data_IF_600010313622
#
_entry.id   IF_600010313622
#
_cell.length_a   1.000
_cell.length_b   1.000
_cell.length_c   1.000
_cell.angle_alpha   90.00
_cell.angle_beta   90.00
_cell.angle_gamma   90.00
#
_symmetry.space_group_name_H-M   'P 1'
#
loop_
_entity.id
_entity.type
_entity.pdbx_description
1 polymer ?
#
# COMPACT_ATOMS: atom_id res chain seq x y z
N UNK A 1 3.34 18.39 7.08
CA UNK A 1 3.13 18.46 5.71
C UNK A 1 1.87 18.50 5.28
N UNK A 2 1.86 19.09 4.15
CA UNK A 2 0.84 19.72 2.63
C UNK A 2 0.85 19.33 1.87
N UNK A 3 -0.21 18.64 1.45
CA UNK A 3 -0.35 17.91 -0.27
C UNK A 3 -0.81 18.41 -0.65
N UNK A 4 -0.94 19.04 -2.23
CA UNK A 4 -2.03 19.79 -2.74
C UNK A 4 -2.46 18.97 -4.29
N UNK A 5 -3.57 18.82 -4.52
CA UNK A 5 -4.17 18.10 -5.80
C UNK A 5 -5.31 17.78 -6.36
N UNK A 6 -6.10 16.84 -6.99
CA UNK A 6 -6.94 16.46 -7.23
C UNK A 6 -7.53 15.53 -6.28
N UNK A 7 -8.12 16.01 -5.07
CA UNK A 7 -8.83 14.77 -4.45
C UNK A 7 -9.99 13.78 -4.52
N UNK A 8 -9.63 12.55 -4.70
CA UNK A 8 -10.60 11.06 -5.00
C UNK A 8 -10.92 10.75 -3.97
N UNK A 9 -12.39 11.44 -3.74
CA UNK A 9 -12.87 10.89 -2.52
C UNK A 9 -14.03 9.69 -2.97
N UNK A 10 -13.48 8.78 -2.62
CA UNK A 10 -13.88 7.34 -3.01
C UNK A 10 -15.71 7.58 -2.61
N UNK A 11 -15.48 7.87 -1.15
CA UNK A 11 -16.85 6.98 -0.36
C UNK A 11 -17.88 8.44 -0.99
N UNK A 12 -17.66 9.21 -1.52
CA UNK A 12 -18.79 10.43 -1.76
C UNK A 12 -18.67 10.32 -3.20
N UNK A 13 -17.78 9.73 -4.01
CA UNK A 13 -17.82 9.13 -5.47
C UNK A 13 -17.39 10.56 -6.23
N UNK A 14 -16.86 11.17 -5.98
CA UNK A 14 -16.33 13.04 -6.35
C UNK A 14 -15.07 13.39 -6.36
N UNK A 15 -14.44 14.25 -7.49
CA UNK A 15 -13.24 14.59 -7.37
C UNK A 15 -13.44 16.36 -7.01
N UNK A 16 -12.26 16.66 -6.46
CA UNK A 16 -12.13 17.93 -5.90
C UNK A 16 -11.03 18.64 -5.60
N UNK A 17 -10.94 19.94 -5.89
CA UNK A 17 -9.30 20.16 -5.53
C UNK A 17 -9.31 20.36 -4.31
N UNK A 18 -8.41 20.21 -3.63
CA UNK A 18 -8.10 19.82 -2.05
C UNK A 18 -6.34 19.76 -1.86
N UNK A 19 -6.31 19.92 -0.41
CA UNK A 19 -4.93 20.07 0.41
C UNK A 19 -5.40 18.85 1.31
N UNK A 20 -4.50 18.10 1.59
CA UNK A 20 -3.99 17.24 2.98
C UNK A 20 -2.89 17.32 3.59
N UNK A 21 -3.37 17.19 5.18
CA UNK A 21 -2.59 17.81 6.10
C UNK A 21 -1.92 16.82 6.63
N UNK A 22 -0.72 16.53 7.02
CA UNK A 22 -0.41 15.40 7.56
C UNK A 22 0.60 15.61 8.48
N UNK A 23 0.78 14.97 9.50
CA UNK A 23 1.59 15.10 10.75
C UNK A 23 1.59 13.89 11.58
N UNK A 24 2.39 13.45 11.61
CA UNK A 24 2.72 12.18 12.72
C UNK A 24 2.64 10.48 12.01
N UNK A 25 2.68 11.22 10.56
CA UNK A 25 2.22 9.88 9.58
C UNK A 25 0.55 9.73 9.58
N UNK A 26 0.04 10.64 9.77
CA UNK A 26 -1.62 10.94 10.20
C UNK A 26 -2.17 12.14 9.18
N UNK A 27 -3.40 11.23 8.87
CA UNK A 27 -3.82 12.56 8.10
C UNK A 27 -4.55 13.54 9.16
N UNK A 28 -4.81 14.68 9.38
CA UNK A 28 -5.20 15.51 10.13
C UNK A 28 -6.31 16.08 9.61
N UNK A 29 -6.29 16.28 8.31
CA UNK A 29 -7.31 17.11 7.88
C UNK A 29 -7.42 17.18 6.20
N UNK A 30 -8.77 16.93 5.37
CA UNK A 30 -8.82 17.25 4.13
C UNK A 30 -9.98 18.30 3.77
N UNK A 31 -9.31 19.31 3.08
CA UNK A 31 -10.12 20.73 2.82
C UNK A 31 -9.85 20.99 1.45
N UNK A 32 -11.14 21.32 0.93
CA UNK A 32 -10.98 22.30 -0.37
C UNK A 32 -10.17 23.41 -0.40
N UNK A 33 -9.45 23.45 -1.43
CA UNK A 33 -8.39 24.50 -1.65
C UNK A 33 -8.51 24.69 -2.89
N UNK A 34 -8.25 25.99 -3.83
CA UNK A 34 -8.18 26.44 -5.21
C UNK A 34 -6.67 26.44 -5.28
N UNK A 35 -6.14 25.98 -6.33
CA UNK A 35 -4.91 25.77 -6.78
C UNK A 35 -4.70 25.26 -8.18
N UNK A 36 -3.41 25.12 -8.99
CA UNK A 36 -3.05 25.23 -10.25
C UNK A 36 -2.46 23.55 -10.51
N UNK A 37 -2.07 22.85 -9.49
CA UNK A 37 -2.25 21.44 -9.97
C UNK A 37 -2.83 20.66 -10.43
N UNK A 38 -2.18 19.34 -10.95
CA UNK A 38 -3.43 18.61 -12.13
C UNK A 38 -3.08 17.16 -11.44
N UNK A 39 -1.91 17.06 -10.20
CA UNK A 39 -2.01 15.55 -9.68
C UNK A 39 -3.00 15.66 -8.92
N UNK A 40 -3.17 13.86 -8.91
CA UNK A 40 -4.30 13.27 -7.74
C UNK A 40 -3.69 13.05 -6.78
N UNK A 41 -4.63 13.08 -5.78
CA UNK A 41 -4.80 12.29 -4.63
C UNK A 41 -5.53 11.58 -4.46
N UNK A 42 -5.34 10.01 -4.24
CA UNK A 42 -6.07 9.28 -3.62
C UNK A 42 -5.49 8.13 -2.57
N UNK A 43 -6.37 7.19 -1.97
CA UNK A 43 -5.99 6.17 -1.21
C UNK A 43 -4.93 5.21 -2.19
N UNK A 44 -4.08 5.00 -1.18
CA UNK A 44 -3.14 3.70 -1.43
C UNK A 44 -3.97 2.38 -1.83
N UNK A 45 -3.20 1.83 -3.08
CA UNK A 45 -3.75 0.73 -3.89
C UNK A 45 -3.81 -0.49 -2.39
N UNK A 46 -4.60 -1.37 -2.32
CA UNK A 46 -4.77 -2.44 -1.68
C UNK A 46 -4.82 -4.23 -2.82
N UNK A 47 -3.77 -4.82 -2.91
CA UNK A 47 -3.75 -5.54 -3.95
C UNK A 47 -4.29 -6.65 -3.23
N UNK A 48 -5.65 -7.16 -3.74
CA UNK A 48 -6.26 -7.97 -2.52
C UNK A 48 -6.45 -9.64 -2.55
N UNK A 49 -5.19 -10.10 -3.93
CA UNK A 49 -4.86 -11.10 -3.61
C UNK A 49 -3.55 -11.13 -4.78
N UNK A 50 -2.58 -11.97 -3.87
CA UNK A 50 -0.97 -11.90 -4.40
C UNK A 50 -0.61 -13.26 -4.53
N UNK A 51 0.72 -13.81 -5.27
CA UNK A 51 1.52 -14.75 -4.53
C UNK A 51 2.83 -14.18 -4.49
N UNK A 52 3.40 -13.27 -3.80
CA UNK A 52 4.77 -12.86 -3.55
C UNK A 52 5.74 -13.91 -3.95
N UNK A 53 6.14 -14.82 -4.09
CA UNK A 53 6.57 -15.54 -4.14
C UNK A 53 6.94 -15.91 -5.59
N UNK A 54 5.90 -16.06 -6.14
CA UNK A 54 5.55 -16.00 -7.80
C UNK A 54 6.64 -15.00 -8.51
N UNK A 55 7.58 -13.85 -7.41
CA UNK A 55 7.97 -12.57 -8.31
C UNK A 55 9.40 -12.72 -7.79
N UNK A 56 9.41 -14.39 -7.79
CA UNK A 56 10.80 -14.73 -7.19
C UNK A 56 11.88 -13.39 -6.33
N UNK A 57 10.69 -12.91 -5.24
CA UNK A 57 11.39 -11.80 -3.82
C UNK A 57 10.75 -12.42 -2.84
N UNK A 58 11.53 -12.22 -1.91
CA UNK A 58 10.82 -12.16 -0.61
C UNK A 58 10.01 -10.38 -0.10
N UNK A 59 8.97 -10.46 0.88
CA UNK A 59 8.49 -9.46 0.97
C UNK A 59 8.74 -7.84 1.29
N UNK A 60 10.03 -7.96 2.25
CA UNK A 60 10.78 -6.96 2.16
C UNK A 60 11.06 -6.05 0.70
N UNK A 61 11.73 -7.20 0.02
CA UNK A 61 12.18 -6.77 -1.27
C UNK A 61 10.62 -6.03 -2.73
N UNK A 62 10.09 -7.04 -2.37
CA UNK A 62 8.83 -6.89 -3.31
C UNK A 62 7.93 -5.41 -2.58
N UNK A 63 8.25 -5.03 -1.76
CA UNK A 63 7.56 -3.73 -0.93
C UNK A 63 8.31 -2.68 -1.60
N UNK A 64 9.92 -3.29 -2.08
CA UNK A 64 10.21 -1.76 -2.36
C UNK A 64 9.57 -1.53 -4.07
N UNK A 65 9.38 -2.30 -4.73
CA UNK A 65 8.64 -2.57 -6.05
C UNK A 65 7.21 -1.90 -6.22
N UNK A 66 6.65 -2.97 -5.15
CA UNK A 66 5.17 -2.30 -5.21
C UNK A 66 4.80 -0.94 -4.80
N UNK A 67 5.41 -0.13 -3.33
CA UNK A 67 5.23 1.08 -3.34
C UNK A 67 5.03 2.51 -3.90
N UNK A 68 6.44 1.73 -5.21
CA UNK A 68 6.50 3.37 -6.26
C UNK A 68 5.11 3.07 -6.86
N UNK A 69 4.39 2.07 -6.97
CA UNK A 69 2.95 1.94 -7.83
C UNK A 69 2.20 2.58 -7.40
N UNK A 70 1.76 2.86 -6.07
CA UNK A 70 1.61 3.21 -5.41
C UNK A 70 0.45 2.05 -4.34
N UNK A 71 0.89 0.89 -4.43
CA UNK A 71 0.14 -0.37 -3.26
C UNK A 71 0.85 -0.07 -1.68
N UNK A 72 -0.46 -0.17 -1.31
CA UNK A 72 0.39 0.27 0.02
C UNK A 72 -0.04 -1.27 1.25
N UNK A 73 -1.12 -1.86 1.08
CA UNK A 73 -0.76 -3.31 1.35
C UNK A 73 -1.00 -4.38 0.59
N UNK A 74 -1.02 -5.54 0.63
CA UNK A 74 -1.38 -6.74 0.08
C UNK A 74 -2.51 -8.19 0.69
N UNK A 75 -2.84 -8.88 0.34
CA UNK A 75 -3.55 -9.94 0.59
C UNK A 75 -3.10 -11.34 -0.02
N UNK A 76 -2.04 -11.53 0.42
CA UNK A 76 -1.32 -12.86 0.24
C UNK A 76 -1.10 -14.07 0.85
N UNK A 77 -0.97 -14.70 -0.21
CA UNK A 77 -1.61 -16.44 0.15
C UNK A 77 -0.10 -17.43 -0.58
N UNK A 78 0.70 -17.43 0.67
CA UNK A 78 1.71 -18.45 0.80
C UNK A 78 2.31 -19.61 0.45
N UNK A 79 1.40 -20.18 -0.46
CA UNK A 79 1.20 -22.06 -0.57
C UNK A 79 2.07 -22.16 -1.33
N UNK A 80 2.58 -21.48 -2.38
CA UNK A 80 4.12 -22.29 -2.96
C UNK A 80 5.26 -22.13 -2.32
N UNK A 81 5.00 -21.20 -1.24
CA UNK A 81 6.39 -21.28 -0.36
C UNK A 81 6.34 -22.48 0.83
N UNK A 82 4.99 -22.41 1.15
CA UNK A 82 4.38 -23.62 1.86
C UNK A 82 4.00 -25.25 0.88
N UNK A 83 4.54 -25.07 0.27
CA UNK A 83 4.70 -26.76 -0.35
C UNK A 83 5.83 -27.01 -0.54
N UNK A 84 7.26 -25.78 -0.72
CA UNK A 84 8.55 -26.03 -0.28
C UNK A 84 9.00 -26.49 0.80
N UNK A 85 8.91 -25.85 1.62
CA UNK A 85 9.85 -25.37 2.94
C UNK A 85 8.42 -25.81 3.84
N UNK A 86 7.03 -25.79 3.64
CA UNK A 86 6.08 -25.98 4.79
C UNK A 86 5.80 -25.22 5.62
N UNK A 87 5.43 -25.00 6.66
CA UNK A 87 5.20 -23.58 7.64
C UNK A 87 6.29 -22.79 7.81
N UNK A 88 7.42 -23.42 8.01
CA UNK A 88 8.97 -22.45 7.86
C UNK A 88 8.87 -21.64 7.43
N UNK A 89 8.11 -22.20 5.95
CA UNK A 89 8.55 -20.76 4.74
C UNK A 89 7.61 -20.15 4.69
N UNK A 90 5.99 -20.28 5.31
CA UNK A 90 5.10 -19.13 5.58
C UNK A 90 5.56 -18.14 6.61
N UNK A 91 6.13 -19.11 8.16
CA UNK A 91 6.41 -18.48 9.05
C UNK A 91 7.69 -17.20 8.50
N UNK A 92 8.87 -17.59 7.46
CA UNK A 92 10.01 -16.59 7.20
C UNK A 92 9.01 -15.57 5.94
N UNK A 93 7.88 -15.60 5.17
CA UNK A 93 7.25 -15.18 4.83
C UNK A 93 6.80 -14.05 5.16
N UNK A 94 6.23 -14.27 6.48
CA UNK A 94 5.64 -13.48 7.53
C UNK A 94 6.56 -12.42 8.35
N UNK A 95 7.70 -12.95 9.05
CA UNK A 95 8.89 -12.32 9.32
C UNK A 95 9.44 -11.34 8.58
N UNK A 96 9.76 -11.77 7.30
CA UNK A 96 10.69 -10.89 6.71
C UNK A 96 9.33 -9.59 6.44
N UNK A 97 7.94 -10.15 6.00
CA UNK A 97 6.89 -8.90 5.80
C UNK A 97 7.22 -8.25 6.86
N UNK A 98 7.41 -8.10 8.02
CA UNK A 98 7.66 -7.17 9.28
C UNK A 98 8.35 -6.19 9.42
N UNK A 99 9.47 -6.29 8.14
CA UNK A 99 10.93 -5.00 8.04
C UNK A 99 10.43 -4.14 7.54
N UNK A 100 9.47 -4.27 6.95
CA UNK A 100 8.90 -2.91 6.12
C UNK A 100 7.94 -2.31 6.39
N UNK A 101 7.14 -0.90 6.07
CA UNK A 101 6.11 -0.46 6.39
C UNK A 101 5.04 -0.91 5.42
N UNK A 102 5.04 -1.32 4.60
CA UNK A 102 4.17 -2.29 3.63
C UNK A 102 3.24 -3.51 4.26
N UNK A 103 2.13 -3.01 4.06
CA UNK A 103 1.05 -4.38 5.32
C UNK A 103 0.94 -5.33 4.14
N UNK A 104 1.23 -6.37 5.00
CA UNK A 104 1.44 -7.37 4.13
C UNK A 104 0.40 -8.57 4.91
N UNK A 105 -0.80 -9.11 4.33
CA UNK A 105 -2.25 -9.85 5.20
C UNK A 105 -1.52 -11.31 4.71
N UNK A 106 -1.88 -12.16 5.30
CA UNK A 106 -1.33 -13.96 4.83
C UNK A 106 -2.76 -14.48 5.16
N UNK A 107 -3.26 -15.03 4.21
CA UNK A 107 -4.57 -15.77 4.03
C UNK A 107 -4.22 -17.38 4.29
#
# INVERSE_FOLDING_TARGET
MIVQGNIVDIENKRIFKGEVEIENDKILAIRASDHSIENYILPGFVDAHIHIESSMLVPSEFAKIAVVHGTVATVSDPHEIANVLGVKGVDFMIENGKKVPLKFNFG
#
